data_IF_872928318049
#
_entry.id   IF_872928318049
#
_cell.length_a   1.000
_cell.length_b   1.000
_cell.length_c   1.000
_cell.angle_alpha   90.00
_cell.angle_beta   90.00
_cell.angle_gamma   90.00
#
_symmetry.space_group_name_H-M   'P 1'
#
loop_
_entity.id
_entity.type
_entity.pdbx_description
1 polymer ?
#
# COMPACT_ATOMS: atom_id res chain seq x y z
N UNK A 1 16.47 -5.91 2.42
CA UNK A 1 14.96 -6.03 2.79
C UNK A 1 14.42 -6.06 1.49
N UNK A 2 13.23 -6.53 0.71
CA UNK A 2 12.10 -6.45 -0.35
C UNK A 2 11.36 -4.96 -0.09
N UNK A 3 11.22 -4.65 -0.99
CA UNK A 3 10.61 -3.20 -1.07
C UNK A 3 8.96 -3.40 -0.39
N UNK A 4 8.34 -4.54 -0.79
CA UNK A 4 6.79 -4.81 0.71
C UNK A 4 7.23 -4.97 1.65
N UNK A 5 8.57 -5.41 2.05
CA UNK A 5 9.16 -5.23 3.65
C UNK A 5 9.13 -3.85 4.11
N UNK A 6 10.12 -3.44 3.21
CA UNK A 6 9.93 -2.09 3.83
C UNK A 6 8.47 -0.85 3.57
N UNK A 7 7.59 -1.38 2.88
CA UNK A 7 6.30 -0.64 2.09
C UNK A 7 5.22 -0.93 3.74
N UNK A 8 5.91 -1.78 4.24
CA UNK A 8 4.56 -2.73 5.38
C UNK A 8 5.28 -1.78 6.81
N UNK A 9 6.51 -2.00 7.05
CA UNK A 9 7.43 -1.46 7.96
C UNK A 9 6.87 0.32 8.22
N UNK A 10 7.27 1.10 7.04
CA UNK A 10 6.61 2.38 7.45
C UNK A 10 5.32 2.57 7.35
N UNK A 11 4.23 2.10 6.82
CA UNK A 11 2.92 1.93 7.53
C UNK A 11 2.83 1.90 8.69
N UNK A 12 3.63 0.51 9.19
CA UNK A 12 2.98 0.24 10.38
C UNK A 12 3.70 1.11 11.47
N UNK A 13 4.86 1.78 11.24
CA UNK A 13 5.51 2.66 11.87
C UNK A 13 4.09 4.00 12.11
N UNK A 14 4.23 4.21 10.79
CA UNK A 14 3.43 5.66 11.02
C UNK A 14 2.35 5.87 11.31
N UNK A 15 1.36 4.90 11.14
CA UNK A 15 -0.42 4.06 11.17
C UNK A 15 -1.02 3.60 12.34
N UNK A 16 0.05 2.69 12.43
CA UNK A 16 -0.18 1.80 13.66
C UNK A 16 -1.49 0.94 13.42
N UNK A 17 -1.10 0.46 11.76
CA UNK A 17 -2.67 0.07 11.57
C UNK A 17 -3.23 -1.55 12.41
N UNK A 18 -4.46 -1.63 12.60
CA UNK A 18 -4.69 -3.09 12.80
C UNK A 18 -4.81 -4.19 12.25
N UNK A 19 -4.56 -3.66 10.90
CA UNK A 19 -4.34 -4.97 9.86
C UNK A 19 -3.47 -3.91 8.69
N UNK A 20 -2.44 -4.42 8.14
CA UNK A 20 -1.64 -3.93 6.60
C UNK A 20 -1.52 -5.45 6.60
N UNK A 21 -1.88 -5.47 4.63
CA UNK A 21 -1.76 -6.41 4.17
C UNK A 21 -0.75 -5.90 2.39
N UNK A 22 0.21 -6.21 2.39
CA UNK A 22 1.27 -5.40 1.21
C UNK A 22 1.61 -6.88 -0.03
N UNK A 23 0.75 -6.74 -1.21
CA UNK A 23 0.83 -7.71 -2.36
C UNK A 23 1.80 -7.08 -3.01
N UNK A 24 2.72 -7.88 -3.86
CA UNK A 24 3.66 -7.74 -4.74
C UNK A 24 3.13 -8.41 -5.96
N UNK A 25 2.61 -7.39 -7.14
CA UNK A 25 1.91 -7.77 -7.81
C UNK A 25 2.19 -7.72 -9.44
N UNK A 26 4.04 -7.81 -8.98
CA UNK A 26 4.35 -7.64 -10.49
C UNK A 26 4.71 -8.95 -11.35
N UNK A 27 4.11 -10.11 -10.41
CA UNK A 27 4.03 -11.51 -11.28
C UNK A 27 2.85 -11.05 -12.18
N UNK A 28 2.03 -10.37 -12.15
CA UNK A 28 0.47 -10.51 -12.78
C UNK A 28 0.58 -9.63 -13.99
N UNK A 29 2.30 -9.35 -14.25
CA UNK A 29 2.77 -8.34 -15.53
C UNK A 29 3.40 -8.94 -16.39
N UNK A 30 3.86 -10.54 -16.23
CA UNK A 30 5.14 -10.80 -16.19
C UNK A 30 4.80 -11.30 -17.82
N UNK A 31 5.92 -11.02 -18.49
CA UNK A 31 5.58 -10.91 -19.97
C UNK A 31 4.97 -10.07 -20.83
N UNK A 32 4.86 -9.25 -19.97
CA UNK A 32 4.17 -7.72 -20.70
C UNK A 32 5.21 -6.86 -21.11
N UNK A 33 4.94 -6.19 -22.11
CA UNK A 33 6.08 -5.36 -22.22
C UNK A 33 6.13 -4.04 -21.22
N UNK A 34 7.13 -3.52 -20.25
CA UNK A 34 7.54 -3.05 -19.29
C UNK A 34 7.79 -3.78 -18.35
N UNK A 35 7.82 -5.47 -18.09
CA UNK A 35 8.12 -5.55 -17.17
C UNK A 35 9.34 -6.11 -16.51
N UNK A 36 9.36 -5.58 -15.43
CA UNK A 36 10.96 -5.71 -15.08
C UNK A 36 11.54 -6.18 -14.36
N UNK A 37 12.93 -6.95 -15.00
CA UNK A 37 13.10 -8.66 -13.64
C UNK A 37 13.36 -7.72 -12.77
N UNK A 38 13.05 -8.82 -11.72
CA UNK A 38 13.03 -9.18 -10.02
C UNK A 38 11.24 -8.47 -9.78
N UNK A 39 10.78 -7.93 -10.28
CA UNK A 39 9.18 -7.40 -9.73
C UNK A 39 9.60 -6.17 -9.30
N UNK A 40 8.64 -6.19 -7.85
CA UNK A 40 8.46 -5.17 -7.05
C UNK A 40 8.45 -3.33 -7.95
N UNK A 41 7.54 -3.86 -8.74
CA UNK A 41 7.22 -2.63 -8.88
C UNK A 41 5.54 -2.29 -8.83
N UNK A 42 4.38 -3.21 -8.47
CA UNK A 42 3.42 -2.84 -8.31
C UNK A 42 2.56 -3.86 -7.46
N UNK A 43 2.55 -2.73 -6.98
CA UNK A 43 1.43 -3.71 -5.60
C UNK A 43 0.62 -3.17 -4.89
N UNK A 44 -0.51 -4.01 -4.53
CA UNK A 44 -1.72 -4.13 -3.85
C UNK A 44 -1.63 -3.57 -2.00
N UNK A 45 -2.21 -2.91 -1.90
CA UNK A 45 -2.06 -2.76 -0.32
C UNK A 45 -3.31 -2.45 0.48
N UNK A 46 -3.64 -3.26 1.61
CA UNK A 46 -4.60 -3.36 2.28
C UNK A 46 -4.44 -2.68 3.81
N UNK A 47 -5.03 -1.56 3.98
CA UNK A 47 -4.61 -1.18 5.85
C UNK A 47 -5.93 -0.83 5.97
N UNK A 48 -5.97 -1.52 7.75
CA UNK A 48 -7.11 -1.06 8.31
C UNK A 48 -6.43 -0.62 9.46
N UNK A 49 -6.96 0.72 9.49
CA UNK A 49 -6.67 1.44 10.67
C UNK A 49 -7.11 2.73 11.23
N UNK A 50 -7.34 3.00 12.99
CA UNK A 50 -8.08 3.79 13.34
C UNK A 50 -7.53 5.51 13.49
N UNK A 51 -6.30 5.62 12.60
CA UNK A 51 -5.54 7.29 11.86
C UNK A 51 -6.83 7.27 10.68
N UNK A 52 -7.52 6.33 9.78
CA UNK A 52 -8.05 7.12 8.79
C UNK A 52 -9.55 7.72 9.48
N UNK A 53 -9.83 7.47 10.38
CA UNK A 53 -11.33 7.78 10.81
C UNK A 53 -11.60 9.68 10.67
N UNK A 54 -12.55 9.52 10.50
CA UNK A 54 -12.74 11.37 10.49
C UNK A 54 -12.41 12.07 8.60
N UNK A 55 -11.31 10.95 8.26
CA UNK A 55 -10.59 11.20 6.72
C UNK A 55 -11.68 10.68 5.50
N UNK A 56 -11.04 11.28 4.41
CA UNK A 56 -12.18 11.05 3.46
C UNK A 56 -10.70 10.32 2.17
N UNK A 57 -11.89 9.18 1.55
CA UNK A 57 -10.79 8.55 1.15
C UNK A 57 -9.41 9.06 0.36
N UNK A 58 -9.34 10.24 -0.30
CA UNK A 58 -8.36 11.18 -0.97
C UNK A 58 -7.39 10.94 0.42
N UNK A 59 -8.35 12.13 1.34
CA UNK A 59 -6.59 12.20 2.20
C UNK A 59 -6.20 11.44 3.05
N UNK A 60 -6.76 10.04 2.95
CA UNK A 60 -5.86 8.70 3.33
C UNK A 60 -5.06 8.23 2.61
N UNK A 61 -5.49 8.70 0.90
CA UNK A 61 -4.60 7.88 0.09
C UNK A 61 -3.32 8.94 0.19
N UNK A 62 -3.47 10.24 0.16
CA UNK A 62 -1.88 11.30 -0.30
C UNK A 62 -1.83 10.67 1.33
N UNK A 63 -2.49 10.51 2.22
CA UNK A 63 -1.16 10.62 3.90
C UNK A 63 -0.36 9.06 3.24
N UNK A 64 -0.91 8.06 2.36
CA UNK A 64 -0.17 6.42 2.58
C UNK A 64 0.89 7.47 1.50
N UNK A 65 0.74 8.10 0.23
CA UNK A 65 1.35 8.31 -0.59
C UNK A 65 2.42 9.14 0.27
N UNK A 66 2.58 9.87 0.89
CA UNK A 66 3.30 10.98 1.66
C UNK A 66 4.81 10.08 2.61
N UNK A 67 4.01 8.83 3.09
CA UNK A 67 4.72 8.04 3.89
C UNK A 67 5.62 7.12 2.45
N UNK A 68 4.95 6.79 1.41
CA UNK A 68 5.86 6.18 0.92
C UNK A 68 6.54 6.63 -0.19
N UNK A 69 6.63 8.04 0.10
CA UNK A 69 7.31 8.91 -1.19
C UNK A 69 8.43 7.87 -1.87
N UNK A 70 9.56 7.84 -1.21
CA UNK A 70 10.39 7.22 -1.32
C UNK A 70 10.48 6.01 -2.40
N UNK A 71 9.65 5.31 -2.01
CA UNK A 71 9.67 3.94 -3.14
C UNK A 71 8.59 4.68 -3.87
N UNK A 72 8.14 5.09 -4.26
CA UNK A 72 7.47 5.43 -5.50
C UNK A 72 8.06 6.32 -6.38
N UNK A 73 9.06 7.51 -5.70
CA UNK A 73 10.51 7.91 -6.88
C UNK A 73 11.35 6.83 -6.95
N UNK A 74 11.57 5.25 -6.05
CA UNK A 74 12.54 4.63 -6.82
C UNK A 74 12.31 3.65 -7.55
N UNK A 75 11.01 3.26 -7.62
CA UNK A 75 10.60 2.24 -9.08
C UNK A 75 9.25 2.08 -8.63
N UNK A 76 8.37 2.04 -8.17
CA UNK A 76 7.14 1.59 -7.62
C UNK A 76 6.25 2.24 -8.56
N UNK A 77 6.05 1.71 -9.81
CA UNK A 77 4.99 2.09 -10.86
C UNK A 77 3.46 2.25 -10.51
N UNK A 78 3.03 1.09 -9.97
CA UNK A 78 1.52 1.40 -9.54
C UNK A 78 1.71 0.97 -8.13
N UNK A 79 0.54 1.43 -7.72
CA UNK A 79 0.16 1.58 -5.96
C UNK A 79 -1.74 1.35 -5.99
N UNK A 80 -2.02 -0.01 -5.71
CA UNK A 80 -3.62 -0.05 -5.44
C UNK A 80 -3.78 0.15 -4.29
N UNK A 81 -4.55 0.99 -3.20
CA UNK A 81 -4.80 1.13 -2.01
C UNK A 81 -6.35 0.79 -1.41
N UNK A 82 -6.63 -0.01 -0.93
CA UNK A 82 -7.53 -0.13 0.39
C UNK A 82 -7.06 0.16 1.74
N UNK A 83 -8.02 1.37 1.56
CA UNK A 83 -8.00 2.29 2.79
C UNK A 83 -9.00 2.18 4.65
N UNK A 84 -9.17 1.64 5.37
CA UNK A 84 -10.44 1.45 6.25
C UNK A 84 -10.22 1.68 7.31
N UNK A 85 -11.45 2.52 8.24
CA UNK A 85 -11.41 1.88 9.57
C UNK A 85 -11.44 0.60 9.80
N UNK A 86 -11.49 0.54 11.37
CA UNK A 86 -11.73 -0.54 11.59
C UNK A 86 -13.30 -1.14 11.57
N UNK A 87 -14.61 -0.18 11.25
CA UNK A 87 -15.74 -0.06 11.48
C UNK A 87 -15.78 -0.24 10.61
N UNK A 88 -15.31 0.22 8.66
CA UNK A 88 -15.72 -0.17 7.70
C UNK A 88 -15.10 -1.26 7.46
N UNK A 89 -14.17 -2.33 7.60
CA UNK A 89 -14.01 -3.38 7.83
C UNK A 89 -14.93 -4.57 7.87
N UNK A 90 -15.18 -4.38 9.41
CA UNK A 90 -16.28 -5.23 9.87
C UNK A 90 -17.31 -4.75 8.35
N UNK A 91 -18.13 -3.96 8.16
CA UNK A 91 -19.18 -3.72 7.30
C UNK A 91 -19.07 -4.51 6.22
N UNK A 92 -17.76 -4.64 5.64
CA UNK A 92 -17.25 -5.24 4.41
C UNK A 92 -16.96 -7.01 4.40
N UNK A 93 -17.09 -7.22 5.85
CA UNK A 93 -17.24 -8.92 5.53
C UNK A 93 -18.12 -9.71 5.01
#
# INVERSE_FOLDING_TARGET
>A
MSVAAEIERKLTAALQPKRVKVIDESELHKGHAGHRPGGESHFRVEIVATAFEGQSRVARQRRVYEILADELKAGVHALALTTKTPAEDQVSR
#
